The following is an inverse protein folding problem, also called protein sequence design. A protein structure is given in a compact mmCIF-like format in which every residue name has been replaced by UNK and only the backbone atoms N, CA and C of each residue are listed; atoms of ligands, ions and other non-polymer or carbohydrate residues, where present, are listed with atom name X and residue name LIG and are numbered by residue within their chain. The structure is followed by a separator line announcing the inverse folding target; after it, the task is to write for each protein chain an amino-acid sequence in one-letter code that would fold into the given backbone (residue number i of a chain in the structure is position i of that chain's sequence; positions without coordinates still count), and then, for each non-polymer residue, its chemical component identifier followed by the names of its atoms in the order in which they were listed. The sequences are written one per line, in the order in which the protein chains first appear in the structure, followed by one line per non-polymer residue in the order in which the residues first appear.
data_IF_051468705476
#
_entry.id   IF_051468705476
#
_cell.length_a   1.000
_cell.length_b   1.000
_cell.length_c   1.000
_cell.angle_alpha   90.00
_cell.angle_beta   90.00
_cell.angle_gamma   90.00
#
_symmetry.space_group_name_H-M   'P 1'
#
loop_
_entity.id
_entity.type
_entity.pdbx_description
1 polymer ?
#
# COMPACT_ATOMS: atom_id res chain seq x y z
N UNK A 1 -8.20 -19.54 65.54
CA UNK A 1 -6.84 -20.02 65.17
C UNK A 1 -6.88 -20.36 63.87
N UNK A 2 -7.68 -21.93 63.80
CA UNK A 2 -7.71 -22.53 62.65
C UNK A 2 -8.52 -21.80 61.18
N UNK A 3 -9.62 -21.24 61.84
CA UNK A 3 -9.97 -20.73 60.88
C UNK A 3 -9.40 -19.14 60.09
N UNK A 4 -8.30 -18.51 61.29
CA UNK A 4 -8.09 -17.65 60.37
C UNK A 4 -6.99 -17.47 59.32
N UNK A 5 -5.76 -19.09 60.03
CA UNK A 5 -4.86 -19.27 59.34
C UNK A 5 -5.24 -19.56 57.70
N UNK A 6 -6.78 -20.53 57.48
CA UNK A 6 -7.74 -20.82 56.51
C UNK A 6 -7.55 -19.49 55.66
N UNK A 7 -8.26 -18.61 56.49
CA UNK A 7 -8.55 -17.41 55.54
C UNK A 7 -7.44 -16.68 55.43
N UNK A 8 -6.25 -16.32 55.57
CA UNK A 8 -4.94 -15.95 55.42
C UNK A 8 -4.48 -16.91 54.28
N UNK A 9 -4.88 -18.37 54.16
CA UNK A 9 -4.03 -18.76 52.94
C UNK A 9 -5.11 -18.44 51.71
N UNK A 10 -6.55 -18.54 51.87
CA UNK A 10 -7.50 -18.07 50.67
C UNK A 10 -7.11 -16.70 50.22
N UNK A 11 -6.94 -16.08 50.88
CA UNK A 11 -6.43 -14.62 50.52
C UNK A 11 -5.10 -14.22 49.97
N UNK A 12 -4.14 -14.93 50.26
CA UNK A 12 -2.44 -15.08 49.66
C UNK A 12 -2.91 -16.00 48.25
N UNK A 13 -4.06 -17.05 47.74
CA UNK A 13 -4.06 -17.77 46.97
C UNK A 13 -4.81 -16.60 45.46
N UNK A 14 -5.92 -16.15 46.60
CA UNK A 14 -6.67 -15.49 45.19
C UNK A 14 -5.58 -14.44 44.90
N UNK A 15 -4.73 -13.69 46.24
CA UNK A 15 -3.51 -12.27 44.90
C UNK A 15 -3.02 -13.40 44.16
N UNK A 16 -1.94 -14.36 44.49
CA UNK A 16 -1.06 -15.01 43.10
C UNK A 16 -1.98 -15.50 42.29
N UNK A 17 -3.47 -16.29 42.50
CA UNK A 17 -4.09 -16.10 40.94
C UNK A 17 -4.52 -15.19 39.90
N UNK A 18 -4.88 -13.31 41.10
CA UNK A 18 -4.74 -12.31 40.24
C UNK A 18 -3.99 -12.17 39.68
N UNK A 19 -2.24 -12.44 40.01
CA UNK A 19 -1.12 -11.88 39.63
C UNK A 19 -0.82 -12.75 38.37
N UNK A 20 -0.95 -14.02 38.29
CA UNK A 20 -0.67 -15.09 37.52
C UNK A 20 -1.68 -14.48 36.54
N UNK A 21 -3.39 -14.31 36.58
CA UNK A 21 -4.00 -13.96 35.84
C UNK A 21 -3.93 -12.51 34.88
N UNK A 22 -3.61 -12.25 35.45
CA UNK A 22 -3.18 -10.09 34.83
C UNK A 22 -2.46 -10.55 33.85
N UNK A 23 -0.87 -11.45 33.93
CA UNK A 23 0.32 -11.96 33.50
C UNK A 23 -0.07 -12.58 32.44
N UNK A 24 -0.91 -13.47 32.25
CA UNK A 24 -1.96 -14.28 31.47
C UNK A 24 -2.51 -13.89 30.49
N UNK A 25 -3.44 -12.66 30.60
CA UNK A 25 -3.66 -11.81 30.00
C UNK A 25 -2.94 -10.90 28.86
N UNK A 26 -2.15 -10.16 29.71
CA UNK A 26 -1.12 -9.34 29.05
C UNK A 26 -0.14 -10.13 28.14
N UNK A 27 0.24 -11.23 28.56
CA UNK A 27 1.20 -12.44 27.36
C UNK A 27 -0.02 -12.63 26.00
N UNK A 28 -1.31 -13.33 26.41
CA UNK A 28 -2.12 -13.34 25.44
C UNK A 28 -2.59 -12.26 24.25
N UNK A 29 -2.39 -11.04 25.00
CA UNK A 29 -2.72 -10.08 23.97
C UNK A 29 -1.30 -9.38 23.09
N UNK A 30 -0.73 -9.82 23.84
CA UNK A 30 0.97 -9.56 23.53
C UNK A 30 1.29 -10.39 21.95
N UNK A 31 0.71 -11.82 22.20
CA UNK A 31 0.30 -12.62 21.45
C UNK A 31 -0.87 -12.57 20.13
N UNK A 32 -1.63 -11.84 20.46
CA UNK A 32 -3.13 -11.78 19.39
C UNK A 32 -2.53 -10.41 18.71
N UNK A 33 -1.49 -9.31 19.08
CA UNK A 33 -1.50 -8.30 18.23
C UNK A 33 -0.70 -8.98 17.70
N UNK A 34 0.77 -9.81 17.93
CA UNK A 34 1.84 -10.17 17.02
C UNK A 34 1.11 -10.89 15.69
N UNK A 35 0.06 -11.76 16.20
CA UNK A 35 -0.53 -12.58 15.18
C UNK A 35 -1.37 -11.50 13.72
N UNK A 36 -2.12 -10.72 14.61
CA UNK A 36 -2.82 -9.59 13.75
C UNK A 36 -2.17 -9.25 12.43
N UNK A 37 -0.54 -8.66 13.18
CA UNK A 37 0.61 -8.23 12.67
C UNK A 37 1.05 -8.61 11.46
N UNK A 38 1.35 -10.33 11.51
CA UNK A 38 1.61 -11.22 10.95
C UNK A 38 0.48 -11.54 9.69
N UNK A 39 -0.69 -11.38 9.96
CA UNK A 39 -1.66 -11.60 9.14
C UNK A 39 -1.69 -9.91 8.15
N UNK A 40 -1.43 -9.10 8.82
CA UNK A 40 -1.69 -7.79 7.45
C UNK A 40 -0.61 -7.89 6.96
N UNK A 41 0.72 -8.21 6.93
CA UNK A 41 1.57 -8.80 6.44
C UNK A 41 1.40 -9.39 5.42
N UNK A 42 1.04 -11.06 5.71
CA UNK A 42 0.99 -11.91 4.37
C UNK A 42 -0.43 -11.25 3.98
N UNK A 43 -0.98 -10.55 4.31
CA UNK A 43 -3.02 -10.29 3.11
C UNK A 43 -1.84 -8.78 1.93
N UNK A 44 -0.84 -8.21 2.84
CA UNK A 44 -0.40 -7.15 1.76
C UNK A 44 0.68 -7.50 0.62
N UNK A 45 1.10 -8.92 0.78
CA UNK A 45 1.88 -9.39 -0.08
C UNK A 45 1.29 -10.48 -0.86
N UNK A 46 0.26 -11.13 -0.68
CA UNK A 46 -0.37 -11.55 -1.24
C UNK A 46 -1.02 -10.59 -2.53
N UNK A 47 -1.39 -9.36 -1.87
CA UNK A 47 -2.18 -8.64 -2.79
C UNK A 47 -0.99 -7.47 -3.66
N UNK A 48 0.48 -7.76 -3.10
CA UNK A 48 1.35 -7.20 -3.87
C UNK A 48 1.72 -8.39 -5.00
N UNK A 49 1.89 -9.66 -4.93
CA UNK A 49 1.91 -10.70 -5.88
C UNK A 49 1.45 -10.61 -7.02
N UNK A 50 -0.14 -10.57 -6.51
CA UNK A 50 -1.31 -10.63 -7.66
C UNK A 50 -1.28 -8.89 -8.22
N UNK A 51 -0.69 -7.93 -7.51
CA UNK A 51 -0.50 -6.68 -8.67
C UNK A 51 0.69 -6.47 -9.78
N UNK A 52 1.75 -7.71 -8.96
CA UNK A 52 2.91 -7.86 -9.86
C UNK A 52 2.21 -8.80 -11.63
N UNK A 53 1.51 -9.78 -11.05
CA UNK A 53 1.11 -10.70 -12.09
C UNK A 53 0.44 -9.49 -13.45
N UNK A 54 -0.17 -8.63 -12.86
CA UNK A 54 -0.94 -7.89 -13.48
C UNK A 54 -0.28 -6.95 -13.80
N UNK A 55 0.39 -6.19 -13.50
CA UNK A 55 1.53 -4.79 -14.01
C UNK A 55 2.54 -6.17 -15.01
N UNK A 56 3.07 -7.38 -15.25
CA UNK A 56 3.86 -7.69 -16.13
C UNK A 56 2.66 -8.28 -17.21
N UNK A 57 1.58 -8.57 -16.88
CA UNK A 57 0.73 -9.17 -17.88
C UNK A 57 0.58 -7.88 -19.15
N UNK A 58 -0.10 -6.52 -18.76
CA UNK A 58 0.03 -5.33 -19.55
C UNK A 58 1.28 -4.78 -19.97
N UNK A 59 2.41 -4.78 -19.17
CA UNK A 59 4.09 -4.99 -19.82
C UNK A 59 4.17 -5.75 -21.04
N UNK A 60 4.29 -6.94 -20.69
CA UNK A 60 4.28 -7.98 -21.90
C UNK A 60 3.74 -8.17 -22.98
N UNK A 61 2.02 -8.20 -22.68
CA UNK A 61 1.07 -8.40 -23.88
C UNK A 61 0.83 -7.00 -24.56
N UNK A 62 0.64 -5.99 -23.80
CA UNK A 62 -0.13 -5.01 -24.60
C UNK A 62 0.73 -3.77 -24.82
N UNK A 63 1.91 -3.35 -23.89
CA UNK A 63 3.39 -3.02 -24.03
C UNK A 63 4.73 -3.47 -25.23
N UNK A 64 5.09 -4.32 -24.96
CA UNK A 64 6.32 -5.10 -25.67
C UNK A 64 5.15 -5.93 -26.96
N UNK A 65 4.87 -6.83 -26.55
CA UNK A 65 4.18 -7.63 -27.49
C UNK A 65 3.09 -6.77 -28.48
N UNK A 66 2.41 -5.46 -27.96
CA UNK A 66 1.60 -4.69 -29.08
C UNK A 66 0.20 -5.56 -29.59
N UNK A 67 -0.16 -6.86 -28.82
CA UNK A 67 -1.46 -7.20 -29.20
C UNK A 67 -2.84 -6.45 -28.61
N UNK A 68 -3.32 -6.36 -29.94
CA UNK A 68 -4.48 -5.47 -30.09
C UNK A 68 -5.61 -6.06 -29.41
N UNK A 69 -5.75 -6.62 -28.42
CA UNK A 69 -7.11 -7.65 -27.87
C UNK A 69 -7.79 -6.22 -26.62
N UNK A 70 -8.66 -5.32 -27.29
CA UNK A 70 -8.94 -4.33 -26.86
C UNK A 70 -10.06 -4.93 -25.39
N UNK A 71 -10.67 -6.23 -25.34
CA UNK A 71 -11.44 -6.90 -24.30
C UNK A 71 -10.62 -7.08 -23.26
N UNK A 72 -9.48 -8.06 -23.64
CA UNK A 72 -8.68 -8.61 -22.64
C UNK A 72 -7.74 -7.22 -21.97
N UNK A 73 -7.25 -6.24 -22.45
CA UNK A 73 -6.72 -5.19 -21.99
C UNK A 73 -7.99 -4.56 -21.37
N UNK A 74 -9.02 -4.22 -21.42
CA UNK A 74 -10.08 -3.36 -20.56
C UNK A 74 -10.40 -4.93 -19.25
N UNK A 75 -10.14 -6.14 -19.33
CA UNK A 75 -10.73 -7.45 -18.46
C UNK A 75 -9.25 -6.94 -17.39
N UNK A 76 -8.01 -6.95 -18.03
CA UNK A 76 -6.83 -7.13 -16.82
C UNK A 76 -6.53 -5.52 -16.70
N UNK A 77 -7.41 -4.44 -16.90
CA UNK A 77 -7.44 -3.05 -16.41
C UNK A 77 -8.42 -2.62 -15.20
N UNK A 78 -9.77 -3.85 -15.59
CA UNK A 78 -10.32 -3.95 -14.38
C UNK A 78 -9.81 -4.70 -13.01
N UNK A 79 -9.32 -5.38 -13.15
CA UNK A 79 -8.29 -6.03 -12.26
C UNK A 79 -7.36 -5.03 -11.55
N UNK A 80 -6.52 -4.29 -12.54
CA UNK A 80 -5.63 -3.47 -11.46
C UNK A 80 -6.59 -2.36 -10.99
N UNK A 81 -7.80 -2.06 -11.72
CA UNK A 81 -8.27 -0.90 -10.80
C UNK A 81 -9.44 -1.24 -9.47
N UNK A 82 -9.30 -2.78 -9.68
CA UNK A 82 -10.15 -3.21 -8.25
C UNK A 82 -8.91 -3.34 -6.98
N UNK A 83 -7.37 -3.65 -7.86
CA UNK A 83 -6.61 -3.73 -6.94
C UNK A 83 -5.27 -2.53 -6.10
N UNK A 84 -6.31 -0.94 -7.18
CA UNK A 84 -6.02 0.35 -6.65
C UNK A 84 -7.02 0.38 -5.02
N UNK A 85 -7.81 0.12 -5.70
CA UNK A 85 -9.10 -0.15 -4.52
C UNK A 85 -8.88 -1.02 -3.15
N UNK A 86 -8.54 -2.07 -2.94
CA UNK A 86 -8.18 -2.97 -2.41
C UNK A 86 -6.86 -2.50 -1.80
N UNK A 87 -5.80 -1.63 -2.04
CA UNK A 87 -4.62 -1.36 -2.35
C UNK A 87 -5.03 -0.15 -0.74
N UNK A 88 -5.79 0.66 -1.24
CA UNK A 88 -5.88 1.46 -0.54
C UNK A 88 -6.68 1.24 1.06
N UNK A 89 -6.98 -0.11 1.45
CA UNK A 89 -7.23 -0.70 2.25
C UNK A 89 -5.54 -0.88 3.31
N UNK A 90 -5.15 -1.11 2.62
CA UNK A 90 -3.23 -1.43 3.23
C UNK A 90 -2.69 -0.13 3.93
N UNK A 91 -3.06 0.70 2.23
CA UNK A 91 -1.98 1.86 2.30
C UNK A 91 -3.53 3.27 2.14
N UNK A 92 -4.19 3.75 3.09
CA UNK A 92 -4.70 4.72 3.60
C UNK A 92 -4.15 6.09 3.13
N UNK A 93 -5.23 6.85 2.85
CA UNK A 93 -4.52 8.43 2.35
C UNK A 93 -4.34 8.94 3.80
N UNK A 94 -3.64 10.07 3.67
CA UNK A 94 -3.11 10.76 4.67
C UNK A 94 -4.23 11.94 4.55
N UNK A 95 -5.06 11.83 5.75
CA UNK A 95 -5.87 13.50 5.85
C UNK A 95 -4.95 14.62 6.27
N UNK A 96 -4.70 15.25 5.56
CA UNK A 96 -4.43 16.71 5.75
C UNK A 96 -5.18 17.88 5.26
N UNK A 97 -5.80 18.25 6.55
CA UNK A 97 -6.87 19.48 6.38
C UNK A 97 -7.88 19.30 6.04
N UNK A 98 -8.35 19.85 4.58
CA UNK A 98 -9.24 19.95 3.59
C UNK A 98 -8.96 19.07 2.18
N UNK A 99 -8.08 19.04 2.23
CA UNK A 99 -7.36 18.02 0.89
C UNK A 99 -8.54 16.82 0.54
N UNK A 100 -9.67 17.52 -0.82
CA UNK A 100 -10.22 16.43 -1.37
C UNK A 100 -11.38 16.36 -0.60
N UNK A 101 -11.67 17.45 0.39
CA UNK A 101 -13.09 17.09 1.52
C UNK A 101 -14.41 17.13 0.99
N UNK A 102 -14.63 17.14 -0.80
CA UNK A 102 -15.89 17.02 -1.25
C UNK A 102 -15.90 15.18 -1.95
N UNK A 103 -14.52 14.33 -1.82
CA UNK A 103 -14.82 13.44 -2.53
C UNK A 103 -15.36 12.48 -0.67
N UNK A 104 -15.29 11.17 -1.37
CA UNK A 104 -16.09 9.98 -0.67
C UNK A 104 -14.66 9.45 0.23
N UNK A 105 -15.11 9.45 1.43
CA UNK A 105 -14.01 9.33 2.52
C UNK A 105 -12.51 8.90 2.27
N UNK A 106 -12.76 7.20 1.73
CA UNK A 106 -11.63 6.69 1.57
C UNK A 106 -10.42 7.54 0.26
N UNK A 107 -11.20 8.76 -0.76
CA UNK A 107 -10.71 9.48 -1.79
C UNK A 107 -9.94 10.48 -0.87
N UNK A 108 -10.63 10.80 -0.14
CA UNK A 108 -10.23 12.32 0.63
C UNK A 108 -8.57 12.09 1.37
N UNK A 109 -7.90 13.02 1.58
CA UNK A 109 -6.38 13.15 1.79
C UNK A 109 -5.08 13.28 0.55
N UNK A 110 -4.43 12.72 1.33
CA UNK A 110 -2.76 12.29 -0.04
C UNK A 110 -2.98 11.27 -0.33
N UNK A 111 -2.77 10.69 -1.47
CA UNK A 111 -2.78 9.28 -1.80
C UNK A 111 -1.52 9.05 -1.62
N UNK A 112 -1.16 7.68 -0.81
CA UNK A 112 -0.02 6.89 -0.54
C UNK A 112 0.20 6.56 -2.11
N UNK A 113 1.98 6.83 -1.94
CA UNK A 113 2.88 6.55 -3.19
C UNK A 113 3.08 5.44 -3.99
N UNK A 114 2.70 4.25 -3.21
CA UNK A 114 2.52 2.72 -3.78
C UNK A 114 1.38 3.05 -4.13
N UNK A 115 0.39 3.54 -4.17
CA UNK A 115 -0.63 3.45 -5.09
C UNK A 115 -0.78 4.50 -6.14
N UNK A 116 -0.24 5.79 -6.29
CA UNK A 116 -0.06 6.52 -7.29
C UNK A 116 0.73 6.00 -8.16
N UNK A 117 1.66 5.14 -8.15
CA UNK A 117 2.45 4.47 -8.72
C UNK A 117 1.27 3.54 -9.93
N UNK A 118 0.66 2.48 -9.35
CA UNK A 118 -0.48 1.81 -9.61
C UNK A 118 -1.46 2.54 -10.45
N UNK A 119 -2.17 3.44 -9.94
CA UNK A 119 -2.76 4.73 -10.66
C UNK A 119 -2.06 5.09 -12.20
N UNK A 120 -0.75 6.02 -11.95
CA UNK A 120 0.36 6.16 -13.26
C UNK A 120 -0.13 4.63 -14.07
N UNK A 121 0.35 3.90 -13.73
CA UNK A 121 0.31 2.74 -14.44
C UNK A 121 -1.34 2.43 -15.02
N UNK A 122 -2.02 2.67 -14.02
CA UNK A 122 -3.30 2.50 -15.05
C UNK A 122 -3.67 3.18 -16.30
N UNK A 123 -3.58 4.58 -15.98
CA UNK A 123 -3.79 5.65 -16.85
C UNK A 123 -2.80 5.76 -17.98
N UNK A 124 -1.61 5.22 -17.66
CA UNK A 124 -0.88 4.87 -19.21
C UNK A 124 -1.93 4.32 -20.12
N UNK A 125 -1.96 2.96 -19.54
CA UNK A 125 -2.56 1.91 -20.76
C UNK A 125 -4.20 2.56 -20.71
N UNK A 126 -4.75 3.09 -20.37
CA UNK A 126 -6.25 3.74 -20.39
C UNK A 126 -6.25 4.36 -21.65
N UNK A 127 -5.21 5.64 -21.43
CA UNK A 127 -5.13 6.40 -22.73
C UNK A 127 -4.48 5.83 -23.65
N UNK A 128 -4.05 4.66 -23.61
CA UNK A 128 -3.42 4.25 -25.00
C UNK A 128 -1.93 4.91 -25.30
N UNK A 129 -1.53 5.40 -24.06
CA UNK A 129 -0.27 5.87 -24.09
C UNK A 129 0.97 5.05 -23.78
N UNK A 130 0.55 3.45 -23.64
CA UNK A 130 1.81 2.47 -23.32
C UNK A 130 2.66 2.07 -24.30
N UNK A 131 2.39 2.37 -25.66
CA UNK A 131 3.39 1.94 -26.91
C UNK A 131 4.34 2.97 -26.91
N UNK A 132 4.41 3.62 -26.18
CA UNK A 132 5.42 4.78 -26.62
C UNK A 132 6.61 5.08 -25.69
N UNK A 133 6.01 4.33 -24.56
CA UNK A 133 6.67 4.97 -23.19
C UNK A 133 7.04 3.34 -22.53
N UNK A 134 7.80 2.83 -23.24
CA UNK A 134 7.93 1.85 -22.52
C UNK A 134 9.76 1.79 -21.27
N UNK A 135 10.27 2.77 -21.34
CA UNK A 135 11.16 2.82 -20.53
C UNK A 135 10.53 3.62 -19.16
N UNK A 136 9.37 4.65 -19.42
CA UNK A 136 8.59 4.50 -18.22
C UNK A 136 7.81 3.89 -17.50
N UNK A 137 7.08 3.15 -18.02
CA UNK A 137 7.13 2.10 -17.62
C UNK A 137 7.62 0.88 -16.91
N UNK A 138 8.93 0.49 -17.31
CA UNK A 138 9.94 -0.19 -16.76
C UNK A 138 10.06 0.98 -15.20
N UNK A 139 10.49 2.05 -15.43
CA UNK A 139 11.13 2.77 -14.40
C UNK A 139 10.11 2.77 -13.39
N UNK A 140 8.53 3.01 -13.36
CA UNK A 140 7.59 3.16 -12.63
C UNK A 140 6.94 1.66 -11.89
N UNK A 141 7.66 0.75 -12.95
CA UNK A 141 7.51 -0.33 -12.19
C UNK A 141 8.82 -1.13 -11.40
N UNK A 142 9.50 -0.52 -11.86
CA UNK A 142 11.08 -1.12 -10.68
C UNK A 142 10.98 0.29 -9.68
N UNK A 143 10.28 1.70 -9.64
CA UNK A 143 10.02 2.30 -8.72
C UNK A 143 9.26 1.79 -7.48
N UNK A 144 7.96 1.11 -7.72
CA UNK A 144 6.74 0.15 -7.17
C UNK A 144 7.42 -0.66 -6.60
N UNK A 145 8.45 -2.14 -7.45
CA UNK A 145 8.68 -2.89 -6.27
C UNK A 145 9.67 -2.76 -5.67
N UNK A 146 10.75 -1.56 -5.68
CA UNK A 146 11.17 -0.97 -5.05
C UNK A 146 11.09 -0.65 -3.81
N UNK A 147 10.15 0.28 -3.30
CA UNK A 147 9.06 0.68 -2.51
C UNK A 147 8.32 -0.29 -1.61
N UNK A 148 7.94 -1.50 -2.48
CA UNK A 148 7.32 -2.62 -1.87
C UNK A 148 8.26 -3.79 -1.38
N UNK A 149 9.29 -3.62 -1.58
CA UNK A 149 10.76 -4.62 -0.95
C UNK A 149 10.77 -4.06 0.35
N UNK A 150 10.96 -2.59 0.17
CA UNK A 150 11.58 -1.86 1.44
C UNK A 150 10.18 -2.01 2.34
N UNK A 151 9.25 -1.87 1.99
CA UNK A 151 7.98 -1.53 2.64
C UNK A 151 7.80 -3.37 3.67
N UNK A 152 7.88 -4.52 2.95
CA UNK A 152 7.64 -5.97 3.21
C UNK A 152 9.16 -6.58 3.66
N UNK A 153 10.17 -5.68 3.74
CA UNK A 153 11.11 -6.38 4.90
C UNK A 153 11.40 -5.39 6.44
N UNK A 154 10.80 -4.44 6.50
CA UNK A 154 10.25 -3.63 7.41
C UNK A 154 9.76 -4.14 8.05
N UNK A 155 8.68 -5.06 7.99
CA UNK A 155 7.12 -5.66 7.93
C UNK A 155 7.29 -7.02 8.30
N UNK A 156 7.72 -7.87 7.75
CA UNK A 156 8.33 -9.19 7.87
C UNK A 156 8.56 -9.94 8.66
N UNK A 157 9.74 -9.34 9.93
CA UNK A 157 9.89 -9.88 11.49
C UNK A 157 9.22 -8.94 12.39
N UNK A 158 8.60 -8.01 11.67
CA UNK A 158 8.17 -6.70 13.23
C UNK A 158 6.83 -7.29 14.19
N UNK A 159 7.79 -7.12 15.62
CA UNK A 159 6.62 -7.26 16.58
C UNK A 159 5.28 -6.01 16.33
N UNK A 160 5.72 -5.12 15.60
CA UNK A 160 4.57 -3.62 15.56
C UNK A 160 4.67 -3.93 14.37
N UNK A 161 3.24 -3.29 13.18
CA UNK A 161 3.19 -3.28 11.93
C UNK A 161 3.48 -1.96 12.03
N UNK A 162 4.89 -1.81 11.14
CA UNK A 162 5.01 0.10 10.51
C UNK A 162 4.02 0.46 9.45
N UNK A 163 3.05 1.49 9.88
CA UNK A 163 2.71 1.95 8.51
C UNK A 163 3.03 2.69 7.73
N UNK A 164 2.87 2.56 6.39
CA UNK A 164 3.51 3.27 4.92
C UNK A 164 3.34 5.01 5.46
N UNK A 165 4.56 5.65 4.86
CA UNK A 165 4.52 7.29 5.37
C UNK A 165 4.93 8.28 4.42
N UNK A 166 4.83 7.57 3.27
CA UNK A 166 5.78 8.45 1.92
C UNK A 166 4.42 8.47 1.12
N UNK A 167 3.70 10.07 1.00
CA UNK A 167 2.79 10.36 0.62
C UNK A 167 2.51 11.74 -0.08
N UNK A 168 2.20 11.50 -1.70
CA UNK A 168 2.57 12.70 -3.13
C UNK A 168 1.19 14.23 -2.28
N UNK A 169 2.41 15.26 -2.91
CA UNK A 169 1.13 16.10 -2.47
C UNK A 169 0.39 16.96 -3.68
N UNK A 170 0.34 16.09 -4.67
CA UNK A 170 -0.48 16.55 -5.92
C UNK A 170 -1.58 14.68 -6.25
N UNK A 171 -2.47 15.26 -6.78
CA UNK A 171 -3.28 14.04 -7.46
C UNK A 171 -3.33 12.77 -8.27
N UNK A 172 -1.70 13.01 -9.03
CA UNK A 172 -0.86 12.01 -9.72
C UNK A 172 0.56 12.25 -9.33
N UNK A 173 1.20 11.30 -9.70
CA UNK A 173 3.08 11.14 -9.52
C UNK A 173 2.92 13.14 -9.84
N UNK A 174 3.77 13.62 -8.65
CA UNK A 174 4.41 14.81 -9.20
C UNK A 174 5.70 14.43 -9.14
N UNK A 175 6.18 14.03 -10.00
CA UNK A 175 7.52 13.61 -10.47
C UNK A 175 8.36 14.83 -9.81
N UNK A 176 7.98 16.21 -10.49
CA UNK A 176 9.07 17.14 -10.04
C UNK A 176 8.95 17.55 -8.45
N UNK A 177 8.04 17.02 -7.84
CA UNK A 177 8.11 17.37 -6.47
C UNK A 177 8.12 16.20 -5.50
N UNK A 178 8.56 14.93 -6.08
CA UNK A 178 8.81 13.85 -5.19
C UNK A 178 10.12 14.01 -4.00
N UNK A 179 9.51 14.01 -3.08
CA UNK A 179 10.37 14.09 -1.78
C UNK A 179 11.77 13.01 -1.56
N UNK A 180 11.74 11.86 -2.47
CA UNK A 180 12.44 10.96 -2.64
C UNK A 180 13.58 11.52 -3.77
N UNK A 181 14.76 11.59 -3.60
CA UNK A 181 15.72 12.24 -4.36
C UNK A 181 15.95 10.94 -5.58
N UNK A 182 15.82 9.85 -4.99
CA UNK A 182 16.33 8.85 -5.86
C UNK A 182 15.65 8.59 -7.07
N UNK A 183 13.94 8.57 -6.65
CA UNK A 183 12.72 8.41 -7.42
C UNK A 183 12.67 9.64 -8.24
N UNK A 184 12.72 10.99 -7.43
CA UNK A 184 13.30 12.09 -9.10
C UNK A 184 14.16 11.73 -10.06
N UNK A 185 15.53 11.22 -9.52
CA UNK A 185 16.85 10.76 -10.55
C UNK A 185 16.23 9.80 -11.53
N UNK A 186 14.88 8.65 -11.35
CA UNK A 186 14.77 7.90 -12.50
C UNK A 186 13.65 7.86 -12.83
N UNK A 187 12.98 8.83 -12.49
CA UNK A 187 11.58 9.58 -13.20
C UNK A 187 11.61 10.87 -13.60
N UNK A 188 12.60 12.26 -13.61
CA UNK A 188 12.51 12.92 -13.96
C UNK A 188 13.56 12.81 -15.62
N UNK A 189 12.81 12.06 -16.51
CA UNK A 189 13.28 12.60 -17.70
C UNK A 189 12.44 13.88 -18.12
N UNK A 190 12.36 14.03 -19.60
CA UNK A 190 11.66 15.70 -19.37
C UNK A 190 10.27 14.97 -20.41
N UNK A 191 10.36 14.01 -21.09
CA UNK A 191 9.25 13.35 -21.25
C UNK A 191 8.34 12.53 -20.43
N UNK A 192 8.84 12.44 -18.87
CA UNK A 192 8.12 11.72 -18.10
C UNK A 192 7.28 12.54 -17.21
N UNK A 193 7.66 13.98 -17.26
CA UNK A 193 7.29 15.15 -17.15
C UNK A 193 5.86 15.68 -17.71
N UNK A 194 5.95 15.74 -18.84
CA UNK A 194 5.18 16.14 -20.18
C UNK A 194 4.09 15.20 -20.08
N UNK A 195 4.30 13.85 -20.19
CA UNK A 195 3.48 12.31 -20.29
C UNK A 195 2.33 12.87 -18.70
N UNK A 196 2.96 12.82 -17.89
CA UNK A 196 2.20 13.39 -16.68
C UNK A 196 1.19 14.75 -16.80
N UNK A 197 2.14 15.34 -16.86
CA UNK A 197 0.96 16.69 -17.18
C UNK A 197 -0.06 16.84 -18.20
N UNK A 198 0.16 15.74 -19.47
CA UNK A 198 -0.82 15.36 -20.22
C UNK A 198 -2.13 14.97 -19.79
N UNK A 199 -1.62 13.52 -18.64
CA UNK A 199 -2.30 13.10 -18.02
C UNK A 199 -3.19 13.87 -17.11
N UNK A 200 -2.63 14.62 -16.52
CA UNK A 200 -3.51 15.62 -15.33
C UNK A 200 -4.52 16.27 -16.27
N UNK A 201 -3.72 16.94 -17.36
CA UNK A 201 -4.86 17.55 -18.20
C UNK A 201 -6.38 17.32 -18.66
N UNK A 202 -5.99 15.49 -18.80
CA UNK A 202 -7.04 14.33 -19.77
C UNK A 202 -7.49 14.38 -18.08
N UNK A 203 -7.51 14.17 -16.82
CA UNK A 203 -8.12 13.94 -15.64
C UNK A 203 -9.13 14.73 -15.00
N UNK A 204 -8.75 17.03 -15.54
CA UNK A 204 -9.54 17.30 -15.05
C UNK A 204 -10.93 17.97 -15.98
N UNK A 205 -10.78 17.57 -17.00
CA UNK A 205 -11.78 17.45 -18.09
C UNK A 205 -13.07 16.49 -18.15
#
# INVERSE_FOLDING_TARGET
MISEIVAIISVVISIASTIVAIFAITYSKKLKDFDLNQQNYEDVKDWYEEVLKILKELYLQFAVLKQDDKQKLNTVLTKLSSKIDMGRLYFPNKIDGEFGINKPKAYRGRRALIIDFLVFYYDIFFYDKHKENLDILTSVQRAFVSEMTLFLSKNQNSAVFVKYNMYDKKNIINISNLDNAEFRKILISDDVVELVDTLNNENNN
#
